data_IF_792208546699
#
_entry.id   IF_792208546699
#
_cell.length_a   1.000
_cell.length_b   1.000
_cell.length_c   1.000
_cell.angle_alpha   90.00
_cell.angle_beta   90.00
_cell.angle_gamma   90.00
#
_symmetry.space_group_name_H-M   'P 1'
#
loop_
_entity.id
_entity.type
_entity.pdbx_description
1 polymer ?
#
# COMPACT_ATOMS: atom_id res chain seq x y z
N UNK A 1 -15.53 17.56 -24.82
CA UNK A 1 -15.14 17.16 -24.95
C UNK A 1 -15.07 15.14 -24.94
N UNK A 2 -16.65 15.03 -24.85
CA UNK A 2 -17.21 13.91 -25.50
C UNK A 2 -16.76 12.62 -24.21
N UNK A 3 -16.62 12.86 -22.81
CA UNK A 3 -15.86 12.25 -21.63
C UNK A 3 -17.58 11.90 -20.94
N UNK A 4 -17.73 10.72 -20.94
CA UNK A 4 -18.74 10.06 -19.93
C UNK A 4 -18.26 10.24 -18.98
N UNK A 5 -18.62 11.19 -17.66
CA UNK A 5 -18.96 10.87 -16.69
C UNK A 5 -19.78 10.38 -15.50
N UNK A 6 -19.46 9.45 -14.77
CA UNK A 6 -20.29 8.24 -13.88
C UNK A 6 -19.64 9.17 -12.05
N UNK A 7 -20.92 9.20 -11.73
CA UNK A 7 -21.09 10.22 -10.33
C UNK A 7 -20.94 9.13 -9.41
N UNK A 8 -20.09 8.15 -9.16
CA UNK A 8 -19.59 7.37 -7.91
C UNK A 8 -20.74 6.78 -7.79
N UNK A 9 -21.10 6.09 -6.48
CA UNK A 9 -22.00 5.29 -6.00
C UNK A 9 -22.51 6.04 -4.91
N UNK A 10 -23.93 6.09 -4.66
CA UNK A 10 -24.74 6.90 -3.49
C UNK A 10 -23.52 6.20 -2.33
N UNK A 11 -23.83 6.85 -1.13
CA UNK A 11 -23.32 6.85 0.39
C UNK A 11 -21.63 6.25 0.41
N UNK A 12 -21.07 6.10 -0.69
CA UNK A 12 -19.63 5.36 -1.27
C UNK A 12 -18.51 6.28 -1.69
N UNK A 13 -17.85 6.40 -1.37
CA UNK A 13 -16.99 7.63 -2.09
C UNK A 13 -15.53 6.37 -2.89
N UNK A 14 -15.50 7.22 -4.09
CA UNK A 14 -15.07 6.05 -4.82
C UNK A 14 -13.14 6.84 -4.39
N UNK A 15 -12.36 6.03 -4.17
CA UNK A 15 -11.05 6.48 -3.88
C UNK A 15 -10.20 5.25 -4.65
N UNK A 16 -10.42 4.29 -5.07
CA UNK A 16 -9.49 3.73 -6.08
C UNK A 16 -9.01 4.72 -7.70
N UNK A 17 -7.75 4.26 -7.67
CA UNK A 17 -7.41 5.29 -9.04
C UNK A 17 -6.76 3.70 -10.10
N UNK A 18 -7.84 3.56 -10.82
CA UNK A 18 -8.00 2.37 -11.56
C UNK A 18 -8.00 3.27 -13.42
N UNK A 19 -7.25 2.74 -14.48
CA UNK A 19 -7.39 2.68 -16.00
C UNK A 19 -7.42 1.48 -16.83
N UNK A 20 -8.07 1.69 -17.42
CA UNK A 20 -8.59 0.62 -18.55
C UNK A 20 -7.98 0.98 -20.16
N UNK A 21 -7.46 0.70 -20.66
CA UNK A 21 -7.08 1.24 -22.24
C UNK A 21 -7.62 -0.02 -23.06
N UNK A 22 -8.42 0.10 -23.88
CA UNK A 22 -9.26 -1.12 -24.79
C UNK A 22 -8.63 -0.60 -26.12
N UNK A 23 -8.03 -1.32 -26.60
CA UNK A 23 -7.45 -0.89 -28.41
C UNK A 23 -7.86 -2.36 -28.93
N UNK A 24 -8.28 -2.09 -30.40
CA UNK A 24 -9.17 -3.12 -31.27
C UNK A 24 -7.85 -3.52 -32.77
N UNK A 25 -7.02 -4.08 -32.13
CA UNK A 25 -5.43 -4.88 -32.84
C UNK A 25 -5.76 -6.14 -33.72
N UNK A 26 -6.14 -6.33 -35.05
CA UNK A 26 -6.01 -7.36 -35.88
C UNK A 26 -7.68 -8.21 -35.39
N UNK A 27 -8.59 -7.32 -35.08
CA UNK A 27 -9.91 -7.93 -35.14
C UNK A 27 -10.12 -8.43 -33.54
N UNK A 28 -8.90 -8.55 -32.42
CA UNK A 28 -8.72 -8.63 -31.13
C UNK A 28 -8.72 -7.46 -30.22
N UNK A 29 -9.50 -7.50 -29.20
CA UNK A 29 -9.17 -6.48 -28.56
C UNK A 29 -8.40 -6.98 -27.06
N UNK A 30 -7.27 -5.93 -27.44
CA UNK A 30 -5.89 -5.49 -26.42
C UNK A 30 -6.49 -4.71 -25.33
N UNK A 31 -6.33 -5.38 -23.76
CA UNK A 31 -6.31 -4.32 -22.70
C UNK A 31 -4.98 -4.30 -21.87
N UNK A 32 -4.96 -2.71 -21.50
CA UNK A 32 -3.90 -2.54 -20.59
C UNK A 32 -4.17 -1.25 -19.60
N UNK A 33 -3.14 -1.05 -18.61
CA UNK A 33 -3.63 0.10 -17.73
C UNK A 33 -2.93 0.08 -16.68
N UNK A 34 -3.54 0.61 -15.75
CA UNK A 34 -2.76 0.41 -14.48
C UNK A 34 -3.89 0.60 -12.87
N UNK A 35 -2.47 0.13 -11.94
CA UNK A 35 -3.19 0.49 -10.94
C UNK A 35 -2.40 2.05 -9.92
N UNK A 36 -2.54 2.61 -9.53
CA UNK A 36 -1.87 3.79 -8.77
C UNK A 36 -2.09 3.97 -7.33
N UNK A 37 -1.23 4.04 -6.49
CA UNK A 37 -1.69 4.55 -5.35
C UNK A 37 -2.42 6.11 -5.11
N UNK A 38 -1.86 7.01 -5.75
CA UNK A 38 -2.48 8.11 -5.73
C UNK A 38 -2.91 8.76 -7.10
N UNK A 39 -3.65 10.02 -7.31
CA UNK A 39 -4.49 10.70 -8.48
C UNK A 39 -3.30 11.00 -9.64
N UNK A 40 -4.09 11.02 -10.35
CA UNK A 40 -3.42 11.50 -11.86
C UNK A 40 -3.58 12.93 -11.67
N UNK A 41 -3.27 13.92 -11.60
CA UNK A 41 -3.19 15.13 -11.33
C UNK A 41 -1.76 15.79 -11.49
N UNK A 42 -1.78 16.95 -12.79
CA UNK A 42 -0.69 17.37 -12.64
C UNK A 42 0.13 18.64 -11.39
N UNK A 43 -1.16 19.22 -10.62
CA UNK A 43 -0.89 19.64 -9.97
C UNK A 43 -0.20 19.17 -8.12
N UNK A 44 -0.87 17.53 -7.96
CA UNK A 44 -0.51 17.15 -6.99
C UNK A 44 0.50 16.07 -7.36
N UNK A 45 1.26 16.25 -8.67
CA UNK A 45 2.33 15.22 -9.01
C UNK A 45 3.22 15.87 -8.93
N UNK A 46 3.59 17.12 -8.85
CA UNK A 46 4.55 17.96 -8.72
C UNK A 46 5.26 17.68 -7.30
N UNK A 47 4.15 17.36 -6.26
CA UNK A 47 4.28 17.58 -4.90
C UNK A 47 4.15 15.97 -3.69
N UNK A 48 3.47 14.94 -4.94
CA UNK A 48 3.03 13.60 -4.22
C UNK A 48 3.83 13.15 -4.60
N UNK A 49 4.75 12.16 -4.06
CA UNK A 49 5.58 10.43 -4.28
C UNK A 49 4.60 9.36 -4.28
N UNK A 50 4.36 8.92 -5.20
CA UNK A 50 2.68 7.87 -5.44
C UNK A 50 3.76 6.54 -6.08
N UNK A 51 3.12 5.69 -6.32
CA UNK A 51 3.75 4.34 -7.26
C UNK A 51 2.60 4.27 -8.32
N UNK A 52 2.93 4.15 -9.26
CA UNK A 52 1.83 3.03 -10.83
C UNK A 52 2.07 1.96 -11.13
N UNK A 53 1.53 1.09 -10.98
CA UNK A 53 1.61 -0.33 -11.69
C UNK A 53 1.14 -0.52 -13.27
N UNK A 54 2.06 -0.23 -13.98
CA UNK A 54 1.48 -0.62 -15.46
C UNK A 54 1.41 -1.92 -15.62
N UNK A 55 0.26 -2.11 -16.41
CA UNK A 55 0.16 -3.76 -16.94
C UNK A 55 -0.89 -3.87 -17.76
N UNK A 56 -0.54 -5.39 -18.68
CA UNK A 56 -1.10 -5.79 -19.82
C UNK A 56 -1.88 -7.07 -19.32
N UNK A 57 -1.72 -8.17 -17.47
CA UNK A 57 -2.77 -8.77 -17.14
C UNK A 57 -3.84 -8.74 -17.44
N UNK A 58 -3.96 -10.03 -17.81
CA UNK A 58 -5.71 -10.07 -18.20
C UNK A 58 -6.39 -10.29 -17.60
N UNK A 59 -5.77 -10.57 -16.60
CA UNK A 59 -6.56 -11.59 -15.11
C UNK A 59 -6.72 -9.50 -14.04
N UNK A 60 -5.41 -9.01 -14.10
CA UNK A 60 -6.09 -8.00 -13.41
C UNK A 60 -6.84 -6.71 -14.07
N UNK A 61 -6.61 -7.09 -15.40
CA UNK A 61 -7.66 -5.73 -16.35
C UNK A 61 -9.52 -6.59 -16.31
N UNK A 62 -9.37 -7.87 -15.93
CA UNK A 62 -10.55 -8.39 -16.14
C UNK A 62 -11.24 -7.99 -14.15
N UNK A 63 -10.55 -8.08 -13.19
CA UNK A 63 -10.95 -6.96 -12.03
C UNK A 63 -11.25 -5.91 -11.98
N UNK A 64 -10.25 -4.86 -12.77
CA UNK A 64 -10.73 -3.31 -12.67
C UNK A 64 -11.91 -3.06 -13.78
N UNK A 65 -12.32 -4.22 -14.87
CA UNK A 65 -13.30 -4.18 -15.74
C UNK A 65 -14.58 -4.42 -14.63
N UNK A 66 -14.74 -5.31 -13.59
CA UNK A 66 -15.71 -5.16 -12.77
C UNK A 66 -16.02 -4.49 -11.79
N UNK A 67 -14.55 -3.22 -11.01
CA UNK A 67 -14.86 -2.45 -10.16
C UNK A 67 -15.35 -1.48 -11.33
N UNK A 68 -15.68 -1.31 -12.72
CA UNK A 68 -15.64 -0.23 -13.31
C UNK A 68 -17.65 -0.49 -13.98
N UNK A 69 -17.50 -1.74 -13.90
CA UNK A 69 -19.06 -2.33 -13.87
C UNK A 69 -20.03 -2.16 -12.55
N UNK A 70 -19.16 -1.42 -11.54
CA UNK A 70 -20.49 -1.50 -10.57
C UNK A 70 -20.88 -0.12 -10.78
N UNK A 71 -19.85 0.63 -11.00
CA UNK A 71 -20.41 1.99 -11.41
C UNK A 71 -21.44 2.34 -12.64
N UNK A 72 -21.42 1.62 -13.74
CA UNK A 72 -22.72 1.12 -14.92
C UNK A 72 -23.46 1.03 -14.35
N UNK A 73 -23.42 -0.56 -13.81
CA UNK A 73 -24.63 -0.97 -13.06
C UNK A 73 -25.30 -0.52 -11.82
N UNK A 74 -25.79 0.59 -11.42
CA UNK A 74 -26.04 1.11 -10.19
C UNK A 74 -27.48 0.09 -9.29
N UNK A 75 -28.07 -0.65 -9.78
CA UNK A 75 -28.36 -1.55 -9.14
C UNK A 75 -28.41 -3.11 -8.84
N UNK A 76 -26.55 -3.44 -9.04
CA UNK A 76 -25.79 -4.19 -8.70
C UNK A 76 -25.44 -4.29 -7.25
N UNK A 77 -25.63 -4.83 -6.31
CA UNK A 77 -24.70 -4.89 -4.85
C UNK A 77 -23.34 -4.68 -5.14
N UNK A 78 -22.51 -3.32 -5.04
CA UNK A 78 -21.42 -3.03 -4.92
C UNK A 78 -20.34 -4.54 -4.32
N UNK A 79 -20.70 -5.02 -3.03
CA UNK A 79 -20.06 -5.71 -2.62
C UNK A 79 -20.03 -7.02 -3.15
N UNK A 80 -21.17 -7.42 -3.51
CA UNK A 80 -21.21 -8.91 -3.72
C UNK A 80 -20.44 -8.73 -5.39
N UNK A 81 -20.74 -8.24 -6.40
CA UNK A 81 -20.06 -7.66 -7.27
C UNK A 81 -18.32 -7.96 -7.32
N UNK A 82 -17.92 -6.96 -6.16
CA UNK A 82 -16.65 -7.24 -6.01
C UNK A 82 -15.64 -7.99 -5.44
N UNK A 83 -16.78 -9.15 -4.43
CA UNK A 83 -16.75 -10.45 -3.86
C UNK A 83 -15.44 -11.14 -5.59
N UNK A 84 -16.13 -11.17 -6.63
CA UNK A 84 -15.19 -12.27 -7.48
C UNK A 84 -14.14 -11.82 -8.18
N UNK A 85 -13.11 -10.42 -7.51
CA UNK A 85 -12.33 -9.77 -7.79
C UNK A 85 -11.06 -10.34 -7.01
N UNK A 86 -10.29 -11.12 -8.24
CA UNK A 86 -9.06 -12.19 -7.38
C UNK A 86 -7.73 -11.79 -7.23
N UNK A 87 -7.44 -11.11 -8.67
CA UNK A 87 -6.00 -10.40 -8.49
C UNK A 87 -6.45 -8.69 -7.91
N UNK A 88 -7.46 -8.53 -7.79
CA UNK A 88 -7.43 -7.04 -7.30
C UNK A 88 -7.69 -7.31 -5.53
N UNK A 89 -7.39 -6.80 -4.69
CA UNK A 89 -7.97 -6.56 -3.04
C UNK A 89 -8.75 -5.20 -3.41
N UNK A 90 -9.69 -5.24 -3.10
CA UNK A 90 -10.77 -4.12 -3.66
C UNK A 90 -11.73 -4.24 -1.78
N UNK A 91 -12.34 -2.64 -1.52
CA UNK A 91 -12.89 -2.34 -0.57
C UNK A 91 -14.25 -1.95 -0.70
N UNK A 92 -15.42 -2.51 -0.43
CA UNK A 92 -15.35 -2.52 1.44
C UNK A 92 -14.85 -4.34 1.38
N UNK A 93 -14.72 -4.38 2.68
CA UNK A 93 -14.17 -5.28 3.46
C UNK A 93 -13.28 -6.51 3.10
N UNK A 94 -12.42 -6.77 1.63
CA UNK A 94 -12.55 -7.63 0.69
C UNK A 94 -10.71 -7.66 1.42
N UNK A 95 -10.59 -6.52 1.56
CA UNK A 95 -8.72 -6.20 1.38
C UNK A 95 -8.52 -6.26 2.59
N UNK A 96 -9.46 -6.05 4.09
CA UNK A 96 -9.01 -6.07 5.32
C UNK A 96 -9.18 -7.47 5.54
N UNK A 97 -9.87 -8.39 4.89
CA UNK A 97 -9.94 -9.70 5.22
C UNK A 97 -8.29 -10.73 5.08
N UNK A 98 -7.97 -9.76 3.49
CA UNK A 98 -6.42 -10.53 2.82
C UNK A 98 -5.65 -9.52 4.00
N UNK A 99 -5.44 -8.72 4.39
CA UNK A 99 -4.21 -7.98 5.01
C UNK A 99 -4.27 -8.77 6.25
N UNK A 100 -5.69 -9.46 6.86
CA UNK A 100 -5.46 -9.95 8.44
C UNK A 100 -5.07 -11.51 8.13
N UNK A 101 -5.67 -11.91 6.97
CA UNK A 101 -4.72 -13.08 6.44
C UNK A 101 -3.29 -13.14 5.96
N UNK A 102 -2.56 -12.24 5.78
CA UNK A 102 -1.43 -12.15 5.73
C UNK A 102 -0.66 -11.83 7.37
N UNK A 103 -0.89 -10.79 7.98
CA UNK A 103 -0.85 -10.96 9.37
C UNK A 103 -0.49 -11.82 9.88
N UNK A 104 -2.06 -12.78 9.74
CA UNK A 104 -1.93 -14.29 10.41
C UNK A 104 -0.55 -15.05 10.05
N UNK A 105 -0.96 -15.03 8.98
CA UNK A 105 0.63 -16.25 7.96
C UNK A 105 1.81 -15.55 9.04
N UNK A 106 2.19 -14.44 8.76
CA UNK A 106 3.18 -14.12 9.68
C UNK A 106 3.68 -14.34 10.92
N UNK A 107 2.44 -14.51 11.90
CA UNK A 107 2.42 -14.59 13.05
C UNK A 107 2.36 -16.15 13.43
N UNK A 108 1.84 -16.92 12.62
CA UNK A 108 2.02 -18.42 12.29
C UNK A 108 3.85 -18.82 12.42
N UNK A 109 4.20 -18.13 11.48
CA UNK A 109 5.44 -18.20 11.00
C UNK A 109 6.22 -17.60 12.25
N UNK A 110 6.22 -16.59 13.07
CA UNK A 110 7.04 -16.34 14.39
C UNK A 110 6.82 -17.22 15.08
N UNK A 111 5.61 -18.25 15.68
CA UNK A 111 5.48 -18.69 16.79
C UNK A 111 6.36 -20.46 16.59
N UNK A 112 6.37 -20.69 15.27
CA UNK A 112 7.11 -21.45 14.65
C UNK A 112 8.51 -21.42 14.95
N UNK A 113 9.04 -20.77 15.24
CA UNK A 113 10.66 -20.24 15.38
C UNK A 113 11.49 -19.35 13.90
N UNK A 114 10.16 -19.55 12.67
CA UNK A 114 10.94 -19.29 11.69
C UNK A 114 10.76 -17.55 11.36
N UNK A 115 11.36 -16.94 10.42
CA UNK A 115 11.52 -15.62 9.95
C UNK A 115 9.94 -15.23 9.82
N UNK A 116 9.68 -13.97 10.23
CA UNK A 116 8.66 -13.56 9.69
C UNK A 116 8.51 -11.60 9.74
N UNK A 117 8.45 -11.21 9.28
CA UNK A 117 8.84 -9.96 8.59
C UNK A 117 7.43 -9.16 8.09
N UNK A 118 7.20 -7.88 8.05
CA UNK A 118 6.68 -7.17 7.28
C UNK A 118 6.99 -5.55 7.19
N UNK A 119 6.53 -4.72 6.10
CA UNK A 119 7.16 -3.28 6.12
C UNK A 119 6.07 -3.01 5.34
N UNK A 120 5.12 -2.06 6.44
CA UNK A 120 4.07 -1.57 5.72
C UNK A 120 3.63 0.15 5.76
N UNK A 121 4.04 0.52 4.68
CA UNK A 121 3.75 2.34 4.34
C UNK A 121 2.44 2.59 4.06
N UNK A 122 2.00 3.68 4.86
CA UNK A 122 0.80 4.47 5.05
C UNK A 122 0.73 5.55 5.40
N UNK A 123 -0.43 6.11 4.84
CA UNK A 123 -0.40 7.83 5.53
C UNK A 123 -0.75 7.54 7.04
N UNK A 124 -1.88 6.91 6.54
CA UNK A 124 -2.80 6.90 8.44
C UNK A 124 -3.27 5.49 8.86
N UNK A 125 -2.55 5.18 10.17
CA UNK A 125 -3.07 3.99 10.68
C UNK A 125 -3.92 4.16 12.31
N UNK A 126 -5.46 4.01 11.92
CA UNK A 126 -6.31 4.29 13.26
C UNK A 126 -7.35 3.17 13.10
N UNK A 127 -7.09 1.98 11.86
CA UNK A 127 -8.51 0.83 12.31
C UNK A 127 -8.11 0.53 13.07
N UNK A 128 -9.06 0.22 14.07
CA UNK A 128 -9.00 -1.05 15.57
C UNK A 128 -8.27 -2.12 15.43
N UNK A 129 -8.96 -2.77 14.44
CA UNK A 129 -8.95 -4.43 14.23
C UNK A 129 -7.39 -4.59 13.35
N UNK A 130 -7.33 -3.75 12.46
CA UNK A 130 -5.59 -3.68 12.22
C UNK A 130 -4.75 -3.56 12.98
N UNK A 131 -4.72 -2.36 14.02
CA UNK A 131 -4.12 -2.22 15.36
C UNK A 131 -4.22 -3.25 16.25
N UNK A 132 -4.89 -3.67 16.43
CA UNK A 132 -5.38 -5.15 17.35
C UNK A 132 -4.09 -6.64 16.58
N UNK A 133 -4.57 -6.59 15.60
CA UNK A 133 -3.42 -7.46 14.68
C UNK A 133 -2.78 -7.32 14.34
N UNK A 134 -1.79 -5.91 14.93
CA UNK A 134 -0.38 -5.62 14.44
C UNK A 134 0.32 -6.10 15.91
N UNK A 135 -0.36 -5.71 17.22
CA UNK A 135 0.06 -6.10 18.86
C UNK A 135 0.15 -7.63 18.58
N UNK A 136 -1.09 -8.56 18.19
CA UNK A 136 -0.60 -10.09 18.02
C UNK A 136 0.73 -10.16 17.51
N UNK A 137 0.48 -9.43 16.33
CA UNK A 137 1.88 -10.17 15.52
C UNK A 137 3.42 -9.62 16.15
N UNK A 138 3.21 -8.81 17.02
CA UNK A 138 4.48 -8.27 17.56
C UNK A 138 4.93 -8.58 18.61
N UNK A 139 3.54 -9.42 19.48
CA UNK A 139 3.81 -10.48 20.69
C UNK A 139 3.95 -11.51 19.97
N UNK A 140 3.72 -12.25 19.05
CA UNK A 140 3.96 -13.42 18.41
C UNK A 140 5.96 -12.97 18.20
N UNK A 141 6.53 -12.10 17.77
CA UNK A 141 7.86 -11.64 17.33
C UNK A 141 7.94 -11.69 16.23
N UNK A 142 6.92 -11.06 15.53
CA UNK A 142 7.15 -10.79 13.91
C UNK A 142 7.80 -9.22 14.13
N UNK A 143 8.51 -9.12 13.02
CA UNK A 143 9.08 -7.82 12.62
C UNK A 143 8.70 -6.75 11.92
N UNK A 144 8.00 -6.14 12.92
CA UNK A 144 6.92 -4.91 12.15
C UNK A 144 7.82 -3.74 11.78
N UNK A 145 8.17 -3.18 10.81
CA UNK A 145 8.50 -1.98 10.21
C UNK A 145 7.24 -1.12 9.50
N UNK A 146 7.45 0.03 10.02
CA UNK A 146 5.87 1.06 8.88
C UNK A 146 6.61 2.36 8.99
N UNK A 147 6.17 2.74 7.69
CA UNK A 147 6.51 4.55 8.01
C UNK A 147 4.91 5.04 7.63
N UNK A 148 4.76 5.44 8.29
CA UNK A 148 3.26 6.42 8.52
C UNK A 148 3.73 8.25 8.56
N UNK A 149 2.90 8.65 7.81
CA UNK A 149 3.08 9.92 7.69
C UNK A 149 2.44 10.81 8.51
N UNK A 150 1.31 10.60 8.40
CA UNK A 150 0.13 11.52 9.62
C UNK A 150 -0.60 10.80 10.95
N UNK A 151 -1.68 10.09 10.68
CA UNK A 151 -2.35 9.54 11.91
C UNK A 151 -1.67 8.04 12.22
N UNK A 152 -1.42 7.93 13.86
CA UNK A 152 -0.91 6.94 14.39
C UNK A 152 -0.81 6.47 15.42
N UNK A 153 -1.81 5.36 15.55
CA UNK A 153 -2.65 4.89 16.64
C UNK A 153 -2.28 3.48 17.62
N UNK A 154 -1.14 3.29 17.03
CA UNK A 154 -0.39 1.80 17.86
C UNK A 154 0.37 2.38 18.41
N UNK A 155 0.17 2.84 19.64
CA UNK A 155 0.64 3.49 20.61
C UNK A 155 1.21 2.82 21.81
N UNK A 156 0.27 1.75 21.87
CA UNK A 156 0.36 0.80 23.50
C UNK A 156 1.31 -0.50 23.05
N UNK A 157 2.67 -0.19 23.28
CA UNK A 157 3.96 -1.33 22.79
C UNK A 157 4.72 -1.80 23.97
N UNK A 158 4.49 -1.28 25.21
CA UNK A 158 5.37 -1.55 26.37
C UNK A 158 5.99 -3.01 26.55
N UNK A 159 5.24 -3.95 26.41
CA UNK A 159 5.22 -5.27 26.88
C UNK A 159 5.35 -6.18 25.20
N UNK A 160 5.80 -6.06 24.31
CA UNK A 160 5.89 -6.62 23.62
C UNK A 160 7.13 -7.43 22.87
N UNK A 161 6.91 -8.46 23.11
CA UNK A 161 8.45 -9.15 22.48
C UNK A 161 9.21 -8.86 21.70
N UNK A 162 8.51 -8.23 20.47
CA UNK A 162 9.07 -6.82 19.53
C UNK A 162 8.21 -5.55 19.30
N UNK A 163 8.96 -4.72 19.69
CA UNK A 163 8.43 -3.39 19.10
C UNK A 163 8.43 -3.18 18.00
N UNK A 164 6.67 -2.54 17.79
CA UNK A 164 6.45 -1.59 15.71
C UNK A 164 8.13 -0.85 15.73
N UNK A 165 8.58 -0.58 15.14
CA UNK A 165 9.22 0.23 14.21
C UNK A 165 9.07 1.12 13.57
N UNK A 166 8.00 2.17 13.98
CA UNK A 166 7.32 3.19 13.28
C UNK A 166 8.19 4.43 13.04
N UNK A 167 8.10 4.83 11.63
CA UNK A 167 8.80 5.98 11.60
C UNK A 167 7.89 6.77 10.94
N UNK A 168 7.70 8.01 10.67
CA UNK A 168 6.99 9.68 9.94
C UNK A 168 8.77 10.25 9.33
N UNK A 169 8.13 10.25 7.73
CA UNK A 169 9.07 10.62 7.08
C UNK A 169 8.10 11.93 6.21
N UNK A 170 8.13 13.51 6.60
CA UNK A 170 7.71 14.69 6.07
C UNK A 170 8.93 15.63 6.18
N UNK A 171 9.40 15.95 4.85
CA UNK A 171 10.94 16.12 4.03
C UNK A 171 9.41 17.24 2.59
N UNK A 172 10.88 17.86 1.23
CA UNK A 172 10.04 17.87 0.35
C UNK A 172 9.04 17.83 0.09
N UNK A 173 8.71 16.68 -0.59
CA UNK A 173 7.64 15.96 -1.07
C UNK A 173 6.96 15.17 -0.17
N UNK A 174 5.32 15.17 -0.08
CA UNK A 174 4.64 14.68 0.38
C UNK A 174 4.43 12.72 0.04
N UNK A 175 4.84 12.13 0.88
CA UNK A 175 5.24 10.80 1.22
C UNK A 175 3.48 9.99 0.86
N UNK A 176 3.00 9.61 0.17
CA UNK A 176 1.64 9.23 -0.33
C UNK A 176 1.59 8.05 -0.93
N UNK A 177 1.93 7.82 -0.92
CA UNK A 177 2.04 5.54 -1.74
C UNK A 177 2.14 5.22 -0.55
N UNK A 178 1.25 4.34 -0.62
CA UNK A 178 1.04 3.07 0.41
C UNK A 178 1.41 1.90 -0.58
N UNK A 179 2.25 0.92 0.36
CA UNK A 179 3.15 -0.64 0.17
C UNK A 179 2.92 -1.52 1.31
N UNK A 180 2.54 -2.15 1.11
CA UNK A 180 2.45 -3.63 1.82
C UNK A 180 3.69 -4.16 1.32
N UNK A 181 4.44 -5.41 2.08
CA UNK A 181 5.48 -5.98 2.20
C UNK A 181 5.28 -7.05 2.87
N UNK A 182 5.06 -8.04 2.98
CA UNK A 182 4.95 -9.06 3.74
C UNK A 182 5.98 -10.53 3.68
N UNK A 183 6.47 -11.23 4.46
CA UNK A 183 7.86 -11.93 3.68
C UNK A 183 7.04 -13.61 3.10
N UNK A 184 6.34 -13.80 4.00
CA UNK A 184 5.13 -15.18 3.40
C UNK A 184 5.95 -15.64 2.87
N UNK A 185 7.34 -16.45 3.92
CA UNK A 185 7.86 -17.94 3.83
C UNK A 185 8.91 -17.79 2.80
N UNK A 186 9.59 -16.46 2.62
CA UNK A 186 10.07 -16.15 1.24
C UNK A 186 9.77 -15.79 0.10
N UNK A 187 8.44 -15.58 -0.17
CA UNK A 187 7.36 -15.26 -1.47
C UNK A 187 7.31 -14.02 -2.05
N UNK A 188 7.55 -13.12 -0.68
CA UNK A 188 8.18 -11.56 -0.43
C UNK A 188 6.41 -11.40 -1.34
N UNK A 189 5.33 -11.37 -0.63
CA UNK A 189 4.10 -10.65 -1.09
C UNK A 189 4.06 -9.18 -0.99
N UNK A 190 4.06 -8.20 -2.09
CA UNK A 190 3.85 -7.05 -1.83
C UNK A 190 2.98 -6.44 -2.93
N UNK A 191 2.21 -5.11 -1.90
CA UNK A 191 1.16 -4.71 -2.62
C UNK A 191 1.32 -3.20 -2.72
N UNK A 192 0.52 -2.50 -4.29
CA UNK A 192 0.05 -1.31 -4.19
C UNK A 192 -1.25 -1.05 -3.65
N UNK A 193 -1.21 -0.17 -2.70
CA UNK A 193 -3.04 0.47 -2.52
C UNK A 193 -3.16 1.85 -2.35
N UNK A 194 -4.72 2.35 -2.67
CA UNK A 194 -4.84 3.22 -2.69
C UNK A 194 -5.10 3.67 -1.22
N UNK A 195 -5.65 2.30 -0.18
CA UNK A 195 -6.25 2.70 1.09
C UNK A 195 -5.00 2.62 1.87
N UNK A 196 -5.46 3.88 3.19
CA UNK A 196 -5.07 3.94 4.16
C UNK A 196 -5.68 2.58 5.37
N UNK A 197 -4.82 2.37 6.33
CA UNK A 197 -5.86 1.39 7.83
C UNK A 197 -6.42 1.98 8.50
N UNK A 198 -7.41 2.61 7.78
CA UNK A 198 -8.69 3.10 8.25
C UNK A 198 -10.12 2.32 8.33
N UNK A 199 -10.81 2.26 9.46
CA UNK A 199 -12.08 2.16 8.82
C UNK A 199 -12.73 2.50 8.14
N UNK A 200 -12.69 3.67 7.78
CA UNK A 200 -13.14 4.31 6.43
C UNK A 200 -13.01 4.37 5.47
N UNK A 201 -11.56 3.93 5.27
CA UNK A 201 -11.37 3.37 3.69
C UNK A 201 -11.73 2.09 3.97
N UNK A 202 -11.49 1.02 4.76
CA UNK A 202 -11.56 -0.22 4.35
C UNK A 202 -12.98 -0.72 4.34
N UNK A 203 -13.87 -0.10 5.14
CA UNK A 203 -15.23 -0.94 5.58
C UNK A 203 -16.15 0.37 4.26
N UNK A 204 -16.18 1.64 3.72
CA UNK A 204 -16.69 2.56 3.31
C UNK A 204 -16.55 3.34 1.94
N UNK A 205 -15.33 3.08 1.51
CA UNK A 205 -14.92 3.44 0.30
C UNK A 205 -14.65 2.10 -0.50
N UNK A 206 -14.46 3.00 -1.90
CA UNK A 206 -14.24 1.73 -2.88
C UNK A 206 -12.86 2.34 -3.01
N UNK A 207 -11.74 1.31 -2.76
CA UNK A 207 -10.32 1.11 -2.79
C UNK A 207 -9.90 -0.49 -3.40
N UNK A 208 -8.63 0.08 -3.86
CA UNK A 208 -8.26 -1.52 -4.77
C UNK A 208 -6.69 -1.14 -4.02
N UNK A 209 -6.24 -2.27 -4.11
CA UNK A 209 -4.97 -2.80 -4.31
C UNK A 209 -4.13 -3.69 -5.07
N UNK A 210 -3.26 -3.82 -5.79
CA UNK A 210 -2.30 -4.92 -6.50
C UNK A 210 -1.97 -5.08 -6.01
N UNK A 211 -1.41 -6.86 -6.02
CA UNK A 211 -0.38 -7.66 -5.78
C UNK A 211 0.81 -7.46 -6.99
N UNK A 212 2.05 -7.23 -6.55
CA UNK A 212 3.00 -7.12 -7.77
C UNK A 212 3.65 -8.20 -7.92
N UNK A 213 3.79 -8.95 -9.12
CA UNK A 213 4.37 -10.37 -9.18
C UNK A 213 5.69 -10.51 -10.00
N UNK A 214 5.83 -9.51 -10.48
CA UNK A 214 7.12 -9.62 -11.36
C UNK A 214 8.33 -9.24 -9.64
N UNK A 215 9.27 -10.17 -9.97
CA UNK A 215 10.12 -10.43 -9.17
C UNK A 215 11.47 -8.99 -8.82
N UNK A 216 11.66 -8.43 -10.26
CA UNK A 216 12.75 -7.41 -9.91
C UNK A 216 11.75 -6.03 -9.07
N UNK A 217 10.30 -6.05 -9.46
CA UNK A 217 9.38 -4.80 -9.28
C UNK A 217 9.47 -5.48 -7.96
N UNK A 218 9.30 -6.24 -7.41
CA UNK A 218 9.12 -6.75 -5.77
C UNK A 218 10.03 -6.10 -5.34
N UNK A 219 11.58 -6.30 -5.43
CA UNK A 219 12.90 -6.09 -5.15
C UNK A 219 13.03 -4.69 -4.88
N UNK A 220 12.64 -3.87 -6.40
CA UNK A 220 12.68 -2.38 -6.36
C UNK A 220 11.61 -1.69 -5.44
N UNK A 221 10.68 -1.86 -4.58
CA UNK A 221 9.39 -1.79 -3.91
C UNK A 221 10.06 -1.93 -2.15
N UNK A 222 10.84 -3.11 -1.94
CA UNK A 222 11.32 -3.64 -1.04
C UNK A 222 12.44 -2.85 -0.42
N UNK A 223 13.38 -2.66 -1.80
CA UNK A 223 14.74 -1.87 -1.74
C UNK A 223 14.62 -0.48 -1.96
N UNK A 224 13.30 0.47 -1.78
CA UNK A 224 12.67 2.02 -1.43
C UNK A 224 12.63 1.65 -0.20
N UNK A 225 11.34 0.81 0.08
CA UNK A 225 11.14 1.14 1.78
C UNK A 225 12.47 0.69 3.06
N UNK A 226 13.06 -0.16 2.35
CA UNK A 226 14.21 -0.05 3.31
C UNK A 226 15.29 0.89 3.03
N UNK A 227 15.45 1.52 1.83
CA UNK A 227 15.93 2.95 1.78
C UNK A 227 15.48 3.76 2.82
N UNK A 228 14.21 4.09 3.02
CA UNK A 228 12.79 5.16 3.52
C UNK A 228 13.17 4.90 5.29
N UNK A 229 13.21 3.84 5.60
CA UNK A 229 13.63 3.28 6.71
C UNK A 229 14.83 3.40 7.55
N UNK A 230 15.74 3.98 6.68
CA UNK A 230 17.52 4.21 7.04
C UNK A 230 17.29 5.68 7.15
N UNK A 231 16.40 6.20 7.05
CA UNK A 231 16.23 7.70 6.91
C UNK A 231 16.62 8.37 8.21
N UNK A 232 17.28 9.14 8.56
CA UNK A 232 18.44 9.95 10.18
C UNK A 232 17.60 11.62 9.62
N UNK A 233 17.93 12.06 9.04
CA UNK A 233 17.63 13.22 8.32
C UNK A 233 16.37 14.27 9.10
N UNK A 234 15.44 13.38 8.39
CA UNK A 234 13.97 13.87 8.19
C UNK A 234 13.01 13.39 8.85
N UNK A 235 13.36 11.94 9.29
CA UNK A 235 12.69 10.77 9.49
C UNK A 235 12.94 11.01 11.31
N UNK A 236 11.32 10.80 11.83
CA UNK A 236 10.75 10.83 13.31
C UNK A 236 9.99 9.70 13.72
N UNK A 237 10.84 9.74 14.89
CA UNK A 237 9.93 7.94 15.52
C UNK A 237 8.40 8.66 16.25
N UNK A 238 7.75 7.39 15.80
CA UNK A 238 6.44 7.32 16.22
C UNK A 238 6.22 6.22 17.35
N UNK A 239 6.59 6.58 18.14
CA UNK A 239 7.17 5.56 19.78
C UNK A 239 5.24 5.79 20.50
N UNK A 240 5.68 5.09 21.40
CA UNK A 240 4.49 4.98 22.17
C UNK A 240 3.96 6.41 23.33
N UNK A 241 4.64 6.81 23.11
CA UNK A 241 4.83 8.26 24.05
C UNK A 241 4.13 9.51 22.80
N UNK A 242 4.22 9.22 22.00
CA UNK A 242 4.26 10.25 20.34
C UNK A 242 5.36 11.22 20.65
N UNK A 243 6.50 11.39 20.76
CA UNK A 243 7.51 11.90 21.46
C UNK A 243 7.73 12.63 19.76
N UNK A 244 7.52 12.47 18.85
CA UNK A 244 8.01 12.92 17.50
C UNK A 244 9.35 12.95 17.19
N UNK A 245 10.80 12.54 18.04
CA UNK A 245 11.71 13.06 17.99
C UNK A 245 12.37 12.67 16.94
N UNK A 246 13.30 13.39 16.03
CA UNK A 246 14.16 12.88 15.07
C UNK A 246 14.64 11.61 15.35
N UNK A 247 14.70 10.96 14.18
CA UNK A 247 16.03 9.66 14.20
C UNK A 247 17.23 10.22 13.79
N UNK A 248 17.63 9.88 15.52
CA UNK A 248 19.52 10.11 15.52
C UNK A 248 20.31 9.26 15.78
N UNK A 249 20.69 8.57 14.84
CA UNK A 249 21.96 7.75 15.11
C UNK A 249 22.96 8.21 14.47
N UNK A 250 24.16 7.54 14.89
CA UNK A 250 25.54 7.78 14.93
C UNK A 250 26.08 7.39 13.38
N UNK A 251 25.37 7.31 12.49
CA UNK A 251 25.46 6.75 10.82
C UNK A 251 25.45 8.28 10.29
N UNK A 252 26.25 8.18 9.16
CA UNK A 252 26.46 9.08 8.18
C UNK A 252 24.73 9.54 7.35
N UNK A 253 24.68 11.39 7.79
CA UNK A 253 23.70 11.58 7.48
C UNK A 253 22.92 11.31 6.32
N UNK A 254 21.55 10.62 5.87
CA UNK A 254 20.79 10.10 4.86
C UNK A 254 19.38 10.21 5.09
N UNK A 255 19.34 11.32 3.84
CA UNK A 255 17.92 11.88 3.24
C UNK A 255 16.95 11.09 2.97
N UNK A 256 16.22 10.16 2.72
CA UNK A 256 15.56 9.60 2.56
C UNK A 256 15.30 9.62 0.95
N UNK A 257 14.46 10.47 0.68
CA UNK A 257 14.43 11.36 -0.41
C UNK A 257 15.27 11.40 -1.20
N UNK A 258 15.87 12.06 -1.14
CA UNK A 258 17.71 12.43 -1.74
C UNK A 258 18.03 11.02 -2.30
N UNK A 259 18.00 9.95 -1.21
CA UNK A 259 18.52 8.68 -1.40
C UNK A 259 17.72 8.03 -2.67
N UNK A 260 16.23 7.68 -2.20
CA UNK A 260 15.51 7.81 -3.13
C UNK A 260 15.25 7.93 -4.96
N UNK A 261 15.82 9.47 -4.71
CA UNK A 261 15.97 9.96 -6.30
C UNK A 261 17.52 9.57 -6.71
N UNK A 262 18.24 9.08 -6.08
CA UNK A 262 19.58 8.94 -6.96
C UNK A 262 19.80 7.24 -6.58
N UNK A 263 19.05 6.46 -6.24
CA UNK A 263 18.48 4.89 -6.51
C UNK A 263 17.80 5.15 -7.61
N UNK A 264 16.69 5.88 -7.87
CA UNK A 264 15.87 5.36 -8.97
C UNK A 264 16.99 6.22 -10.49
N UNK A 265 17.88 6.92 -10.30
CA UNK A 265 18.16 7.71 -10.97
C UNK A 265 18.92 6.39 -11.85
N UNK A 266 20.19 6.19 -11.15
CA UNK A 266 20.99 5.25 -11.30
C UNK A 266 20.23 4.14 -12.28
N UNK A 267 19.15 3.40 -11.79
CA UNK A 267 18.04 2.39 -12.41
C UNK A 267 17.66 2.93 -13.48
N UNK A 268 17.54 3.73 -13.78
CA UNK A 268 16.71 4.63 -15.47
C UNK A 268 18.44 4.55 -16.45
N UNK A 269 19.41 4.62 -15.71
CA UNK A 269 20.80 4.65 -16.44
C UNK A 269 20.77 3.36 -16.72
N UNK A 270 20.84 2.73 -16.23
CA UNK A 270 21.37 0.83 -16.22
C UNK A 270 19.71 0.08 -17.16
N UNK A 271 19.24 0.51 -17.53
CA UNK A 271 17.89 0.10 -18.21
C UNK A 271 17.82 0.69 -19.64
#
# INVERSE_FOLDING_TARGET
EGVKVLVGLPNKKVHAKLCVIKKRVNNKTIQYGFVSTGNLNEKTAKIYVDHLLMTSNRAIMADINKVFNVFRKPKIDPVLALKSCNHLLVCPHFMREKIEWHIDKEIEEAKAGRKAEMIIKVNSLSDKGLIKKLYEAAEAGVEIKMIVRGIFCAVEQKTFKKKIHAISIVDEYLEHSRVMYFYNKGSEDVYLSSADWMTRNLDYRIEAAVKVNQKNLKKELKDLLELQLKGNVKARFLDEDLTNKYVKNNKKPFRSQIETYKFLKKKAIEN
#
